data_IF_677862837659
#
_entry.id   IF_677862837659
#
_cell.length_a   1.000
_cell.length_b   1.000
_cell.length_c   1.000
_cell.angle_alpha   90.00
_cell.angle_beta   90.00
_cell.angle_gamma   90.00
#
_symmetry.space_group_name_H-M   'P 1'
#
loop_
_entity.id
_entity.type
_entity.pdbx_description
1 polymer ?
#
# COMPACT_ATOMS: atom_id res chain seq x y z
N UNK A 1 20.13 10.42 -10.49
CA UNK A 1 19.50 8.72 -11.08
C UNK A 1 18.33 8.82 -10.70
N UNK A 2 17.93 8.29 -12.58
CA UNK A 2 16.60 7.69 -12.82
C UNK A 2 15.73 6.79 -12.55
N UNK A 3 14.32 7.55 -12.19
CA UNK A 3 13.90 6.20 -10.83
C UNK A 3 12.24 5.63 -11.76
N UNK A 4 12.03 5.02 -12.45
CA UNK A 4 10.95 4.67 -12.24
C UNK A 4 9.59 4.29 -11.40
N UNK A 5 8.74 4.67 -11.64
CA UNK A 5 7.40 4.47 -10.32
C UNK A 5 6.35 3.89 -10.81
N UNK A 6 5.89 2.39 -10.65
CA UNK A 6 4.90 2.19 -11.16
C UNK A 6 3.65 2.67 -9.95
N UNK A 7 2.41 2.25 -10.79
CA UNK A 7 1.49 2.47 -9.45
C UNK A 7 1.30 4.57 -9.01
N UNK A 8 1.91 4.78 -9.62
CA UNK A 8 2.23 6.30 -9.35
C UNK A 8 1.12 7.44 -9.53
N UNK A 9 0.12 6.64 -10.16
CA UNK A 9 -1.33 7.73 -9.90
C UNK A 9 -2.30 7.75 -8.40
N UNK A 10 -1.54 6.58 -7.55
CA UNK A 10 -1.98 5.94 -6.21
C UNK A 10 -1.71 7.29 -5.57
N UNK A 11 -2.22 7.78 -4.56
CA UNK A 11 -1.90 8.40 -3.80
C UNK A 11 -0.44 8.83 -3.06
N UNK A 12 0.12 7.37 -2.56
CA UNK A 12 1.39 6.81 -1.93
C UNK A 12 2.25 7.61 -3.60
N UNK A 13 1.98 6.96 -4.51
CA UNK A 13 2.73 7.35 -5.78
C UNK A 13 2.87 8.68 -5.76
N UNK A 14 1.93 9.48 -5.87
CA UNK A 14 1.71 10.48 -5.86
C UNK A 14 2.61 11.84 -4.83
N UNK A 15 2.53 11.21 -3.61
CA UNK A 15 3.10 12.01 -2.80
C UNK A 15 4.55 11.93 -2.94
N UNK A 16 4.79 10.62 -3.33
CA UNK A 16 6.51 10.33 -3.02
C UNK A 16 6.88 10.80 -4.15
N UNK A 17 6.40 11.16 -6.02
CA UNK A 17 6.81 11.95 -6.46
C UNK A 17 7.07 13.59 -6.39
N UNK A 18 6.02 13.76 -6.04
CA UNK A 18 6.50 15.32 -4.93
C UNK A 18 7.59 15.55 -3.86
N UNK A 19 7.60 14.45 -3.77
CA UNK A 19 8.98 14.21 -2.54
C UNK A 19 10.01 14.06 -3.27
N UNK A 20 10.14 13.33 -3.95
CA UNK A 20 11.17 13.24 -4.82
C UNK A 20 11.77 14.27 -5.89
N UNK A 21 10.84 14.82 -6.65
CA UNK A 21 11.01 16.33 -7.53
C UNK A 21 11.80 17.29 -6.53
N UNK A 22 12.25 17.43 -5.00
CA UNK A 22 12.51 17.98 -3.78
C UNK A 22 14.33 17.77 -4.16
N UNK A 23 14.43 16.70 -4.54
CA UNK A 23 15.89 16.14 -4.82
C UNK A 23 16.84 16.50 -6.04
N UNK A 24 17.96 17.02 -5.60
CA UNK A 24 18.73 17.60 -6.66
C UNK A 24 19.29 15.57 -7.25
N UNK A 25 19.77 15.84 -8.62
CA UNK A 25 19.95 14.69 -9.22
C UNK A 25 19.19 13.77 -9.33
N UNK A 26 17.86 13.38 -9.24
CA UNK A 26 16.76 12.70 -9.37
C UNK A 26 15.96 13.12 -10.00
N UNK A 27 15.69 12.01 -11.31
CA UNK A 27 14.82 11.98 -12.33
C UNK A 27 14.16 11.08 -12.07
N UNK A 28 12.42 11.68 -12.01
CA UNK A 28 11.12 10.60 -11.56
C UNK A 28 10.45 10.47 -12.75
N UNK A 29 10.50 9.21 -13.39
CA UNK A 29 9.85 8.52 -14.33
C UNK A 29 8.16 8.27 -14.41
N UNK A 30 6.93 8.29 -13.49
CA UNK A 30 5.73 7.96 -13.80
C UNK A 30 5.35 7.02 -14.69
N UNK A 31 5.06 5.48 -14.57
CA UNK A 31 4.74 4.70 -15.12
C UNK A 31 2.98 4.59 -15.49
N UNK A 32 2.59 5.14 -16.04
CA UNK A 32 0.66 4.92 -15.98
C UNK A 32 0.42 3.83 -17.09
N UNK A 33 -0.75 3.50 -16.52
CA UNK A 33 -1.52 2.49 -17.47
C UNK A 33 -2.94 3.18 -18.23
N UNK A 34 -3.70 3.49 -16.75
CA UNK A 34 -5.28 3.81 -17.36
C UNK A 34 -5.77 5.35 -17.19
N UNK A 35 -4.76 5.72 -15.70
CA UNK A 35 -4.90 7.12 -15.39
C UNK A 35 -4.12 7.86 -15.71
N UNK A 36 -5.00 9.48 -16.52
CA UNK A 36 -3.95 10.67 -16.64
C UNK A 36 -3.54 10.96 -14.99
N UNK A 37 -2.37 11.00 -14.92
CA UNK A 37 -1.22 11.23 -13.68
C UNK A 37 -1.00 12.82 -14.22
N UNK A 38 -1.66 13.92 -13.56
CA UNK A 38 -1.53 14.99 -13.46
C UNK A 38 -0.48 15.74 -12.60
N UNK A 39 0.51 15.31 -12.68
CA UNK A 39 1.82 15.50 -11.56
C UNK A 39 2.86 15.87 -12.27
N UNK A 40 3.21 16.94 -11.54
CA UNK A 40 4.63 17.73 -12.31
C UNK A 40 6.07 17.47 -11.33
N UNK A 41 7.07 17.80 -12.75
CA UNK A 41 8.09 17.53 -12.09
C UNK A 41 8.06 15.67 -12.22
N UNK A 42 7.62 15.17 -13.40
CA UNK A 42 8.20 13.94 -13.63
C UNK A 42 7.74 13.80 -15.11
N UNK A 43 8.77 12.51 -15.80
CA UNK A 43 8.35 12.12 -17.15
C UNK A 43 7.32 10.77 -16.68
N UNK A 44 6.55 10.90 -18.37
CA UNK A 44 5.54 10.05 -17.84
C UNK A 44 5.61 9.12 -18.88
N UNK A 45 5.33 7.79 -19.14
CA UNK A 45 5.64 6.51 -19.61
C UNK A 45 4.38 5.66 -19.53
N UNK A 46 3.73 5.62 -21.04
CA UNK A 46 2.69 4.72 -20.56
C UNK A 46 2.71 3.03 -20.55
N UNK A 47 2.70 1.95 -19.72
CA UNK A 47 2.85 0.65 -19.97
C UNK A 47 1.66 -0.18 -19.00
N UNK A 48 1.46 -1.48 -19.57
CA UNK A 48 1.04 -2.09 -18.65
C UNK A 48 1.44 -3.57 -18.42
N UNK A 49 1.37 -3.98 -17.02
CA UNK A 49 2.17 -4.92 -16.37
C UNK A 49 1.87 -6.19 -17.19
N UNK A 50 0.71 -6.43 -17.39
CA UNK A 50 0.46 -7.52 -18.66
C UNK A 50 0.86 -7.40 -19.72
N UNK A 51 1.55 -6.54 -20.65
CA UNK A 51 1.94 -6.49 -21.50
C UNK A 51 3.90 -6.00 -21.48
N UNK A 52 5.03 -7.05 -21.46
CA UNK A 52 5.90 -6.81 -21.65
C UNK A 52 6.47 -6.01 -22.45
N UNK A 53 6.46 -6.27 -24.19
CA UNK A 53 6.98 -5.26 -24.77
C UNK A 53 7.01 -3.60 -24.59
N UNK A 54 5.73 -3.86 -23.59
CA UNK A 54 5.40 -2.34 -23.05
C UNK A 54 6.25 -1.65 -21.93
N UNK A 55 6.53 -2.89 -21.42
CA UNK A 55 7.46 -2.36 -19.92
C UNK A 55 8.83 -2.37 -20.42
N UNK A 56 9.33 -2.87 -21.49
CA UNK A 56 11.21 -2.55 -22.21
C UNK A 56 10.97 -1.32 -22.10
N UNK A 57 10.10 -0.67 -22.97
CA UNK A 57 10.44 0.68 -23.59
C UNK A 57 10.40 2.04 -21.72
N UNK A 58 9.41 1.14 -20.94
CA UNK A 58 9.47 1.96 -19.83
C UNK A 58 10.79 1.96 -19.13
N UNK A 59 11.28 0.89 -18.92
CA UNK A 59 12.63 0.95 -18.08
C UNK A 59 13.85 1.62 -18.69
N UNK A 60 14.02 1.92 -20.12
CA UNK A 60 14.67 2.12 -20.85
C UNK A 60 15.55 2.98 -20.16
N UNK A 61 16.50 3.22 -19.87
CA UNK A 61 17.33 4.46 -19.40
C UNK A 61 17.36 4.65 -17.37
N UNK A 62 16.31 3.04 -16.77
CA UNK A 62 16.45 3.40 -15.66
C UNK A 62 17.11 2.79 -14.39
N UNK A 63 17.95 3.61 -13.66
CA UNK A 63 18.59 3.00 -12.06
C UNK A 63 18.16 2.63 -11.62
N UNK A 64 17.13 2.54 -11.05
CA UNK A 64 16.07 1.92 -10.02
C UNK A 64 14.63 2.08 -10.68
N UNK A 65 13.57 1.24 -9.75
CA UNK A 65 12.00 0.98 -9.95
C UNK A 65 11.59 1.01 -8.18
N UNK A 66 10.66 2.15 -8.18
CA UNK A 66 9.52 1.39 -7.22
C UNK A 66 8.51 1.12 -7.37
N UNK A 67 8.46 -0.38 -7.46
CA UNK A 67 7.11 -1.11 -8.00
C UNK A 67 5.80 -0.81 -6.65
N UNK A 68 4.94 -0.29 -6.73
CA UNK A 68 4.02 0.24 -5.70
C UNK A 68 2.38 -0.34 -6.86
N UNK A 69 2.36 -0.51 -8.40
CA UNK A 69 1.07 -1.43 -8.59
C UNK A 69 0.70 -2.57 -8.47
N UNK A 70 -0.56 -2.61 -8.26
CA UNK A 70 -1.19 -3.96 -7.40
C UNK A 70 -2.66 -3.60 -7.28
N UNK A 71 -3.16 -4.61 -8.08
CA UNK A 71 -4.73 -4.91 -7.81
C UNK A 71 -5.26 -5.40 -6.56
N UNK A 72 -5.90 -4.77 -5.54
CA UNK A 72 -5.90 -4.26 -4.30
C UNK A 72 -7.65 -4.72 -4.09
N UNK A 73 -8.23 -4.97 -5.18
CA UNK A 73 -9.71 -5.33 -5.24
C UNK A 73 -10.53 -5.93 -6.27
N UNK A 74 -10.51 -7.72 -6.57
CA UNK A 74 -10.91 -8.10 -7.07
C UNK A 74 -12.07 -9.71 -6.44
N UNK A 75 -13.06 -9.51 -7.70
CA UNK A 75 -13.95 -10.48 -6.94
C UNK A 75 -13.13 -11.92 -7.29
N UNK A 76 -12.33 -12.08 -8.24
CA UNK A 76 -11.58 -13.16 -8.94
C UNK A 76 -10.28 -13.01 -8.64
N UNK A 77 -10.01 -14.71 -7.88
CA UNK A 77 -8.65 -15.02 -6.69
C UNK A 77 -7.33 -14.77 -8.24
N UNK A 78 -7.77 -15.49 -9.34
CA UNK A 78 -6.90 -15.30 -11.01
C UNK A 78 -6.36 -14.21 -11.33
N UNK A 79 -7.25 -13.03 -10.85
CA UNK A 79 -7.09 -11.78 -11.36
C UNK A 79 -5.92 -11.30 -10.30
N UNK A 80 -5.50 -11.65 -9.38
CA UNK A 80 -4.87 -10.42 -8.50
C UNK A 80 -3.22 -11.46 -8.41
N UNK A 81 -3.43 -13.05 -8.99
CA UNK A 81 -2.16 -13.63 -9.20
C UNK A 81 -1.11 -13.20 -11.00
N UNK A 82 -2.82 -12.78 -12.22
CA UNK A 82 -1.89 -12.21 -12.92
C UNK A 82 -1.55 -11.03 -13.48
N UNK A 83 -1.95 -10.19 -12.38
CA UNK A 83 -1.49 -8.77 -12.01
C UNK A 83 -0.21 -8.67 -10.96
N UNK A 84 -1.07 -9.12 -9.88
CA UNK A 84 0.45 -8.72 -8.86
C UNK A 84 1.57 -10.35 -8.78
N UNK A 85 1.75 -11.22 -9.25
CA UNK A 85 2.37 -12.27 -9.85
C UNK A 85 3.18 -12.09 -11.15
N UNK A 86 2.51 -12.27 -12.38
CA UNK A 86 2.94 -12.48 -13.75
C UNK A 86 3.14 -11.01 -14.16
N UNK A 87 2.90 -9.69 -13.84
CA UNK A 87 2.48 -8.26 -14.24
C UNK A 87 3.74 -7.87 -12.97
N UNK A 88 4.30 -8.63 -11.85
CA UNK A 88 5.60 -7.95 -10.93
C UNK A 88 6.83 -8.92 -12.05
N UNK A 89 6.90 -9.91 -12.48
CA UNK A 89 7.73 -11.27 -12.71
C UNK A 89 7.71 -10.48 -14.15
N UNK A 90 6.78 -9.96 -15.12
CA UNK A 90 7.09 -9.25 -16.87
C UNK A 90 8.09 -8.03 -16.50
N UNK A 91 7.90 -7.19 -14.63
CA UNK A 91 8.16 -5.75 -14.96
C UNK A 91 9.89 -6.02 -14.31
N UNK A 92 10.06 -7.18 -13.60
CA UNK A 92 11.19 -7.55 -13.33
C UNK A 92 12.02 -8.56 -14.73
N UNK A 93 12.00 -8.89 -15.25
CA UNK A 93 12.57 -9.39 -16.50
C UNK A 93 12.95 -8.21 -17.25
N UNK A 94 11.77 -7.20 -17.73
CA UNK A 94 11.82 -5.73 -18.15
C UNK A 94 13.22 -5.22 -17.76
N UNK A 95 13.67 -5.23 -15.99
CA UNK A 95 14.31 -4.05 -15.74
C UNK A 95 15.46 -4.65 -15.77
N UNK A 96 15.77 -6.77 -15.71
CA UNK A 96 16.94 -7.17 -16.14
C UNK A 96 17.65 -6.50 -17.23
N UNK A 97 17.10 -6.70 -18.61
CA UNK A 97 17.23 -6.71 -19.36
C UNK A 97 17.65 -5.26 -19.77
N UNK A 98 17.11 -4.59 -19.12
CA UNK A 98 17.43 -2.86 -19.76
C UNK A 98 18.32 -2.52 -18.34
N UNK A 99 18.96 -3.58 -17.60
CA UNK A 99 20.24 -3.27 -16.33
C UNK A 99 20.11 -2.67 -15.38
N UNK A 100 18.91 -2.17 -14.85
CA UNK A 100 18.08 -1.83 -13.36
C UNK A 100 18.93 -2.45 -12.56
N UNK A 101 19.06 -1.54 -11.88
CA UNK A 101 20.28 -2.32 -10.36
C UNK A 101 19.50 -2.70 -9.16
N UNK A 102 18.38 -1.84 -9.14
CA UNK A 102 17.91 -1.59 -7.81
C UNK A 102 16.36 -1.72 -8.09
N UNK A 103 15.29 -2.30 -7.35
CA UNK A 103 14.03 -2.43 -6.84
C UNK A 103 13.11 -2.41 -5.54
N UNK A 104 12.42 -1.70 -5.37
CA UNK A 104 11.56 -1.26 -4.25
C UNK A 104 10.62 -1.86 -4.37
N UNK A 105 10.14 -2.95 -4.02
CA UNK A 105 8.75 -3.56 -3.98
C UNK A 105 7.66 -3.29 -3.08
N UNK A 106 7.03 -2.82 -3.15
CA UNK A 106 6.02 -1.87 -2.01
C UNK A 106 4.71 -3.27 -2.18
N UNK A 107 4.95 -4.40 -0.73
CA UNK A 107 3.87 -5.49 -0.37
C UNK A 107 2.81 -4.82 -0.23
N UNK A 108 2.69 -5.73 1.01
CA UNK A 108 1.59 -5.28 1.93
C UNK A 108 1.77 -6.28 3.72
N UNK A 109 1.65 -5.80 4.90
CA UNK A 109 1.77 -6.67 5.93
C UNK A 109 0.96 -7.85 6.43
N UNK A 110 -0.41 -7.24 5.17
CA UNK A 110 -0.85 -8.71 5.31
C UNK A 110 -0.57 -9.97 3.91
N UNK A 111 1.11 -9.52 3.42
CA UNK A 111 1.39 -11.06 2.76
C UNK A 111 1.13 -12.02 3.20
N UNK A 112 0.63 -12.98 2.97
CA UNK A 112 0.61 -14.37 3.66
C UNK A 112 -0.71 -15.39 3.26
N UNK A 113 -0.08 -16.48 3.46
CA UNK A 113 -0.68 -17.56 2.94
C UNK A 113 -2.87 -17.98 3.56
N UNK A 114 -2.89 -17.24 4.56
CA UNK A 114 -4.02 -17.05 5.36
C UNK A 114 -4.95 -15.84 4.95
N UNK A 115 -4.31 -14.78 4.46
CA UNK A 115 -5.50 -12.94 4.30
C UNK A 115 -5.71 -13.18 2.89
N UNK A 116 -5.81 -14.43 2.20
CA UNK A 116 -7.04 -14.48 0.93
C UNK A 116 -6.06 -14.61 -0.96
N UNK A 117 -6.50 -14.29 -1.21
CA UNK A 117 -6.45 -14.25 -2.97
C UNK A 117 -5.36 -13.14 -2.25
N UNK A 118 -5.29 -11.42 -2.33
CA UNK A 118 -4.54 -10.43 -2.58
C UNK A 118 -3.36 -10.97 -1.77
N UNK A 119 -3.60 -11.59 -0.38
CA UNK A 119 -2.32 -11.33 0.22
C UNK A 119 -1.44 -12.50 0.08
N UNK A 120 -2.20 -14.00 -0.70
CA UNK A 120 -1.10 -15.01 -1.30
C UNK A 120 -0.63 -14.21 -2.49
N UNK A 121 -1.39 -13.50 -3.50
CA UNK A 121 -0.33 -12.99 -4.68
C UNK A 121 1.01 -12.06 -4.47
N UNK A 122 0.78 -11.17 -2.61
CA UNK A 122 1.46 -10.37 -2.94
C UNK A 122 2.88 -11.18 -2.08
N UNK A 123 2.85 -12.13 -1.08
CA UNK A 123 3.46 -13.04 -0.76
C UNK A 123 4.26 -13.84 -1.70
N UNK A 124 3.19 -14.57 -2.99
CA UNK A 124 3.87 -14.77 -4.30
C UNK A 124 5.06 -13.75 -5.45
N UNK A 125 4.74 -12.77 -4.96
CA UNK A 125 5.17 -11.86 -6.11
C UNK A 125 6.27 -11.25 -5.30
N UNK A 126 6.28 -11.46 -3.88
CA UNK A 126 7.43 -10.87 -3.37
C UNK A 126 8.91 -12.24 -3.32
N UNK A 127 8.35 -13.63 -3.26
CA UNK A 127 9.02 -14.24 -4.09
C UNK A 127 9.60 -14.37 -5.34
N UNK A 128 8.88 -14.00 -6.26
CA UNK A 128 9.45 -13.43 -8.10
C UNK A 128 10.66 -12.13 -7.16
N UNK A 129 10.34 -11.54 -6.69
CA UNK A 129 11.66 -9.96 -6.48
C UNK A 129 12.81 -10.52 -5.67
N UNK A 130 12.76 -11.47 -4.73
CA UNK A 130 13.53 -12.25 -4.14
C UNK A 130 14.49 -12.92 -5.20
N UNK A 131 13.77 -13.56 -5.90
CA UNK A 131 14.55 -14.40 -6.85
C UNK A 131 14.75 -13.80 -8.30
N UNK A 132 14.58 -12.37 -7.95
CA UNK A 132 14.88 -11.65 -9.57
C UNK A 132 16.24 -11.40 -9.62
N UNK A 133 17.29 -11.66 -8.92
CA UNK A 133 18.82 -11.61 -9.12
C UNK A 133 19.04 -10.23 -8.75
N UNK A 134 18.02 -8.63 -8.96
CA UNK A 134 18.49 -7.85 -8.87
C UNK A 134 18.41 -7.54 -7.43
N UNK A 135 19.27 -5.89 -7.05
CA UNK A 135 19.51 -5.50 -5.63
C UNK A 135 17.64 -5.74 -5.19
N UNK A 136 17.22 -5.44 -4.48
CA UNK A 136 15.34 -5.50 -3.64
C UNK A 136 15.51 -4.95 -2.52
N UNK A 137 14.52 -4.47 -1.96
CA UNK A 137 13.59 -4.14 -1.06
C UNK A 137 12.24 -4.31 -1.23
N UNK A 138 12.24 -5.39 -0.07
CA UNK A 138 10.77 -5.53 0.49
C UNK A 138 10.06 -4.69 1.39
N UNK A 139 9.08 -3.96 0.91
CA UNK A 139 8.57 -2.72 2.27
C UNK A 139 7.08 -3.43 2.17
N UNK A 140 6.79 -4.06 3.29
CA UNK A 140 5.60 -3.72 3.75
C UNK A 140 4.66 -3.00 4.70
N UNK A 141 4.26 -2.09 4.00
CA UNK A 141 3.53 -1.15 4.46
C UNK A 141 2.30 -1.81 5.44
N UNK A 142 2.08 -1.40 7.15
CA UNK A 142 0.50 -1.76 7.39
C UNK A 142 -0.45 -0.83 6.60
N UNK A 143 -1.81 -0.47 7.43
CA UNK A 143 -3.06 0.37 6.80
C UNK A 143 -2.70 1.69 7.11
N UNK A 144 -2.56 2.25 5.41
CA UNK A 144 -1.67 3.68 5.11
C UNK A 144 -3.21 4.62 5.17
N UNK A 145 -2.95 5.58 6.10
CA UNK A 145 -3.94 6.81 6.20
C UNK A 145 -3.13 8.13 6.21
N UNK A 146 -4.25 9.12 5.90
CA UNK A 146 -3.90 10.46 5.64
C UNK A 146 -4.30 11.01 4.13
N UNK A 147 -4.75 9.91 3.37
CA UNK A 147 -4.62 10.10 1.70
C UNK A 147 -6.16 10.42 1.49
N UNK A 148 -6.71 10.64 2.33
CA UNK A 148 -8.04 11.34 2.30
C UNK A 148 -9.38 10.33 1.46
N UNK A 149 -8.89 9.65 1.12
CA UNK A 149 -9.90 8.60 -0.13
C UNK A 149 -9.42 6.74 -0.12
N UNK A 150 -10.22 6.31 -0.89
CA UNK A 150 -9.11 4.79 -1.40
C UNK A 150 -9.71 3.76 -0.53
N UNK A 151 -8.84 3.80 0.35
CA UNK A 151 -8.85 2.41 1.46
C UNK A 151 -9.79 2.58 2.68
N UNK A 152 -9.33 1.27 2.74
CA UNK A 152 -10.58 1.23 4.41
C UNK A 152 -10.02 1.65 5.51
N UNK A 153 -9.02 2.14 5.93
CA UNK A 153 -8.78 2.92 6.97
C UNK A 153 -9.08 4.25 7.11
N UNK A 154 -9.18 4.74 5.93
CA UNK A 154 -9.56 6.29 5.09
C UNK A 154 -11.02 6.17 4.98
N UNK A 155 -11.45 5.41 4.89
CA UNK A 155 -13.24 5.57 4.60
C UNK A 155 -13.47 5.23 6.27
N UNK A 156 -12.80 4.17 6.74
CA UNK A 156 -12.92 4.56 8.26
C UNK A 156 -12.89 5.86 9.29
N UNK A 157 -12.14 6.56 8.92
CA UNK A 157 -11.79 7.98 9.34
C UNK A 157 -13.51 9.02 8.83
N UNK A 158 -13.41 8.80 7.57
CA UNK A 158 -14.37 9.15 7.24
C UNK A 158 -15.71 9.60 7.37
N UNK A 159 -15.73 8.24 7.97
CA UNK A 159 -17.15 7.74 8.10
C UNK A 159 -17.41 8.18 9.83
N UNK A 160 -16.18 7.83 10.76
CA UNK A 160 -16.34 8.72 12.06
C UNK A 160 -16.57 10.05 11.58
N UNK A 161 -15.81 10.83 10.64
CA UNK A 161 -16.36 11.97 11.09
C UNK A 161 -17.91 12.02 10.73
N UNK A 162 -18.56 11.36 9.26
CA UNK A 162 -19.64 11.95 9.34
C UNK A 162 -20.78 11.42 10.08
N UNK A 163 -20.79 9.84 10.54
CA UNK A 163 -21.90 9.47 10.70
C UNK A 163 -22.22 9.13 12.40
N UNK A 164 -22.90 9.19 13.26
CA UNK A 164 -22.97 8.46 14.55
C UNK A 164 -22.68 7.42 14.75
N UNK A 165 -22.85 6.77 14.18
CA UNK A 165 -22.99 4.99 13.96
C UNK A 165 -21.44 4.40 13.25
N UNK A 166 -20.63 3.73 13.87
CA UNK A 166 -19.66 3.10 13.01
C UNK A 166 -20.33 1.45 12.87
N UNK A 167 -19.87 1.31 11.71
CA UNK A 167 -20.32 -0.64 11.77
C UNK A 167 -18.95 -0.89 12.01
N UNK A 168 -18.69 -1.98 12.88
CA UNK A 168 -17.52 -2.75 13.28
C UNK A 168 -17.49 -4.24 13.24
N UNK A 169 -16.97 -5.34 12.47
CA UNK A 169 -16.86 -6.21 12.35
C UNK A 169 -16.52 -7.43 13.51
N UNK A 170 -17.16 -8.07 13.38
CA UNK A 170 -17.17 -9.35 15.02
C UNK A 170 -17.20 -8.38 15.61
N UNK A 171 -15.75 -8.96 16.88
CA UNK A 171 -16.18 -8.31 17.78
C UNK A 171 -15.28 -6.88 18.35
N UNK A 172 -15.01 -6.71 17.55
CA UNK A 172 -13.76 -5.42 16.99
C UNK A 172 -12.38 -5.82 17.47
N UNK A 173 -12.02 -6.95 17.62
CA UNK A 173 -10.77 -7.39 18.50
C UNK A 173 -8.93 -7.44 17.35
N UNK A 174 -10.31 -6.93 15.97
CA UNK A 174 -8.65 -7.28 14.73
C UNK A 174 -7.76 -6.22 14.70
N UNK A 175 -6.68 -6.45 14.63
CA UNK A 175 -5.40 -5.49 15.06
C UNK A 175 -4.71 -4.75 13.78
N UNK A 176 -4.82 -3.55 14.33
CA UNK A 176 -4.03 -2.36 13.16
C UNK A 176 -3.25 -1.92 13.90
N UNK A 177 -2.23 -1.65 12.83
CA UNK A 177 -1.00 -0.94 13.65
C UNK A 177 -0.80 0.41 12.06
N UNK A 178 -1.71 1.42 11.94
CA UNK A 178 -2.38 2.86 11.04
C UNK A 178 -0.78 3.18 10.72
N UNK A 179 -0.24 3.25 9.48
CA UNK A 179 0.81 4.30 9.07
C UNK A 179 0.41 5.37 8.45
N UNK A 180 0.83 6.84 8.89
CA UNK A 180 0.56 7.74 8.06
C UNK A 180 1.45 8.11 6.92
N UNK A 181 0.68 8.47 5.73
CA UNK A 181 1.53 8.46 4.09
C UNK A 181 2.66 9.56 4.26
N UNK A 182 3.06 10.37 4.88
CA UNK A 182 4.32 11.56 4.85
C UNK A 182 5.26 9.99 5.44
N UNK A 183 5.28 9.81 6.58
CA UNK A 183 6.03 8.73 7.02
C UNK A 183 6.32 7.79 6.34
N UNK A 184 5.73 6.62 6.05
CA UNK A 184 5.93 5.73 4.75
C UNK A 184 6.26 7.00 3.89
N UNK A 185 6.25 7.32 3.06
CA UNK A 185 6.99 8.30 1.95
C UNK A 185 8.03 8.51 2.32
N UNK A 186 8.14 9.23 3.48
CA UNK A 186 9.85 9.37 4.22
C UNK A 186 10.94 8.18 3.98
N UNK A 187 9.79 6.72 4.43
CA UNK A 187 10.81 5.75 4.19
C UNK A 187 11.25 5.03 3.10
N UNK A 188 9.69 5.27 2.33
CA UNK A 188 10.43 4.71 0.70
C UNK A 188 11.84 5.53 0.01
N UNK A 189 11.43 6.94 0.40
CA UNK A 189 13.00 8.29 0.01
C UNK A 189 13.88 7.79 0.09
N UNK A 190 14.07 7.24 1.83
CA UNK A 190 15.37 6.92 2.29
C UNK A 190 15.45 6.15 2.03
N UNK A 191 14.99 4.77 1.70
CA UNK A 191 15.37 3.59 1.32
C UNK A 191 15.94 3.25 0.04
N UNK A 192 15.61 4.27 -1.08
CA UNK A 192 15.97 4.56 -2.15
C UNK A 192 17.27 5.14 -2.28
N UNK A 193 17.68 6.23 -1.66
CA UNK A 193 18.42 6.81 -1.65
C UNK A 193 19.78 6.56 -1.30
N UNK A 194 19.78 5.56 -0.31
CA UNK A 194 20.47 4.73 0.57
C UNK A 194 21.30 3.66 -0.43
N UNK A 195 22.52 3.40 -0.54
CA UNK A 195 23.23 2.68 -1.54
C UNK A 195 23.22 1.66 -1.05
N UNK A 196 23.45 1.53 0.66
CA UNK A 196 24.19 0.24 1.22
C UNK A 196 22.93 -0.51 1.65
N UNK A 197 22.32 -0.47 1.32
CA UNK A 197 20.71 -1.01 2.13
C UNK A 197 21.37 -2.36 1.56
N UNK A 198 21.23 -3.52 1.94
CA UNK A 198 20.94 -4.77 1.37
C UNK A 198 19.94 -5.71 1.20
N UNK A 199 19.83 -7.14 0.19
CA UNK A 199 18.28 -7.26 -0.07
C UNK A 199 17.55 -7.58 1.41
N UNK A 200 16.60 -7.22 2.02
CA UNK A 200 15.44 -6.75 2.99
C UNK A 200 14.48 -6.99 3.00
N UNK A 201 13.46 -7.12 3.57
CA UNK A 201 12.20 -7.15 3.88
C UNK A 201 11.85 -6.64 5.53
N UNK A 202 11.00 -5.29 5.29
CA UNK A 202 11.02 -4.60 6.58
C UNK A 202 9.58 -4.13 6.33
N UNK A 203 8.52 -4.55 7.53
CA UNK A 203 8.17 -4.16 7.93
C UNK A 203 7.68 -2.65 7.82
N UNK A 204 6.78 -1.47 7.81
CA UNK A 204 6.58 -0.12 7.63
C UNK A 204 4.71 -0.14 8.21
N UNK A 205 4.83 -0.03 9.64
CA UNK A 205 3.71 0.17 10.56
C UNK A 205 3.63 1.48 11.37
N UNK A 206 2.36 1.52 11.87
CA UNK A 206 2.44 3.03 13.02
C UNK A 206 3.36 2.26 14.32
N UNK A 207 3.15 3.48 14.75
CA UNK A 207 4.25 2.96 16.48
C UNK A 207 3.38 2.17 17.82
N UNK A 208 2.06 2.22 17.46
CA UNK A 208 0.79 1.11 18.46
C UNK A 208 0.13 0.39 17.61
N UNK A 209 0.14 -0.84 17.85
CA UNK A 209 -0.97 -1.82 17.72
C UNK A 209 -2.37 -1.42 18.72
N UNK A 210 -3.25 -1.31 17.56
CA UNK A 210 -4.89 -0.89 18.30
C UNK A 210 -5.51 -1.98 17.70
N UNK A 211 -7.12 -2.37 18.07
CA UNK A 211 -7.98 -3.06 17.89
C UNK A 211 -8.83 -1.73 17.63
N UNK A 212 -9.81 -2.66 15.92
CA UNK A 212 -10.82 -1.73 15.89
C UNK A 212 -11.84 -0.98 17.09
N UNK A 213 -11.79 -1.28 17.76
CA UNK A 213 -12.25 -0.44 18.92
C UNK A 213 -11.68 0.76 19.17
N UNK A 214 -10.41 0.82 19.94
CA UNK A 214 -9.70 1.12 20.37
C UNK A 214 -9.31 2.24 19.00
N UNK A 215 -9.10 2.10 17.45
CA UNK A 215 -9.27 3.09 16.43
C UNK A 215 -9.92 3.40 16.48
N UNK A 216 -11.28 3.35 16.17
CA UNK A 216 -12.65 4.42 16.69
C UNK A 216 -12.34 5.07 17.32
N UNK A 217 -12.33 4.65 18.45
CA UNK A 217 -12.44 5.68 19.99
C UNK A 217 -11.48 6.63 19.81
N UNK A 218 -10.10 6.66 19.43
CA UNK A 218 -9.12 7.18 19.64
C UNK A 218 -9.22 8.42 18.26
N UNK A 219 -9.55 7.67 17.00
CA UNK A 219 -10.02 8.89 15.83
C UNK A 219 -11.09 9.70 16.19
N UNK A 220 -12.25 9.23 17.09
CA UNK A 220 -13.86 10.09 17.60
C UNK A 220 -12.99 11.13 18.53
N UNK A 221 -12.31 10.57 19.29
CA UNK A 221 -11.41 11.54 20.29
C UNK A 221 -10.92 12.75 19.06
N UNK A 222 -10.32 12.09 17.98
CA UNK A 222 -8.89 13.44 17.88
C UNK A 222 -9.76 13.79 17.16
N UNK A 223 -11.49 14.20 16.72
CA UNK A 223 -12.57 15.13 15.90
C UNK A 223 -13.33 15.52 16.74
N UNK A 224 -13.07 15.38 18.33
CA UNK A 224 -14.27 15.63 19.41
C UNK A 224 -15.55 15.28 18.91
N UNK A 225 -15.66 14.19 18.93
CA UNK A 225 -17.01 13.89 18.10
C UNK A 225 -16.73 12.07 19.23
N UNK A 226 -18.39 11.49 19.65
CA UNK A 226 -19.02 10.35 20.10
C UNK A 226 -19.46 9.63 19.25
N UNK A 227 -19.05 8.38 19.22
CA UNK A 227 -19.50 7.18 18.15
C UNK A 227 -20.01 6.02 19.11
N UNK A 228 -21.22 5.43 18.14
CA UNK A 228 -21.62 4.05 18.74
C UNK A 228 -21.37 3.41 17.83
N UNK A 229 -20.38 2.12 18.39
CA UNK A 229 -19.99 0.81 17.90
C UNK A 229 -21.32 -0.30 17.37
N UNK A 230 -21.99 0.05 16.24
CA UNK A 230 -22.71 -1.34 15.67
C UNK A 230 -21.82 -2.82 15.17
N UNK A 231 -22.27 -3.36 16.32
CA UNK A 231 -21.28 -4.84 15.93
C UNK A 231 -22.08 -5.81 14.77
N UNK A 232 -21.37 -6.17 13.83
CA UNK A 232 -21.46 -7.00 12.55
C UNK A 232 -21.75 -8.47 12.84
N UNK A 233 -21.72 -9.46 13.05
CA UNK A 233 -21.33 -10.40 13.38
C UNK A 233 -20.89 -11.07 11.57
N UNK A 234 -20.08 -11.67 11.73
CA UNK A 234 -18.61 -11.69 10.30
C UNK A 234 -19.54 -13.02 9.57
N UNK A 235 -20.33 -13.64 10.00
CA UNK A 235 -21.53 -14.96 9.22
C UNK A 235 -22.13 -13.85 8.09
N UNK A 236 -22.66 -13.34 8.85
CA UNK A 236 -23.77 -12.18 8.04
C UNK A 236 -22.98 -11.04 7.44
N UNK A 237 -21.89 -11.03 7.51
CA UNK A 237 -20.86 -9.70 6.55
C UNK A 237 -20.29 -10.69 5.28
N UNK A 238 -20.07 -12.04 5.47
CA UNK A 238 -19.94 -12.82 4.59
C UNK A 238 -20.68 -13.20 3.77
N UNK A 239 -22.12 -13.89 4.06
CA UNK A 239 -23.27 -14.21 3.49
C UNK A 239 -23.65 -12.88 2.79
N UNK A 240 -23.58 -11.86 3.15
CA UNK A 240 -24.07 -10.21 2.26
C UNK A 240 -23.03 -9.84 1.94
N UNK A 241 -21.47 -10.14 1.36
CA UNK A 241 -21.07 -9.91 0.57
C UNK A 241 -20.62 -11.03 -0.16
N UNK A 242 -21.09 -12.20 -0.63
CA UNK A 242 -21.59 -13.16 -1.66
C UNK A 242 -22.49 -12.84 -2.41
N UNK A 243 -23.35 -12.56 -1.57
CA UNK A 243 -25.12 -12.12 -2.19
C UNK A 243 -24.82 -10.88 -3.38
N UNK A 244 -24.25 -9.97 -2.48
CA UNK A 244 -23.91 -8.50 -3.26
C UNK A 244 -22.82 -8.46 -4.43
N UNK A 245 -22.02 -9.37 -4.39
CA UNK A 245 -20.77 -10.00 -5.31
C UNK A 245 -21.87 -10.97 -6.66
N UNK A 246 -22.40 -11.74 -6.04
CA UNK A 246 -22.97 -12.03 -7.49
C UNK A 246 -24.07 -11.12 -7.80
N UNK A 247 -24.82 -10.43 -7.05
CA UNK A 247 -25.52 -9.02 -7.91
C UNK A 247 -24.48 -7.65 -8.48
N UNK A 248 -23.35 -8.06 -8.88
CA UNK A 248 -22.59 -7.06 -9.06
C UNK A 248 -22.12 -5.96 -8.28
N UNK A 249 -22.56 -5.77 -7.18
CA UNK A 249 -22.69 -4.69 -6.42
C UNK A 249 -21.01 -4.69 -5.52
N UNK A 250 -19.93 -4.38 -5.74
CA UNK A 250 -18.71 -4.23 -5.44
C UNK A 250 -18.29 -3.49 -4.13
N UNK A 251 -19.20 -3.64 -2.80
CA UNK A 251 -19.15 -2.88 -1.82
C UNK A 251 -17.83 -3.75 -0.96
N UNK A 252 -18.13 -4.98 -0.93
CA UNK A 252 -17.13 -5.69 -0.20
C UNK A 252 -16.84 -6.85 -0.99
N UNK A 253 -15.31 -6.60 -1.17
CA UNK A 253 -15.24 -7.98 -1.70
C UNK A 253 -14.58 -9.46 -0.99
N UNK A 254 -14.66 -10.58 -1.55
CA UNK A 254 -14.79 -11.66 -0.35
C UNK A 254 -13.24 -12.25 0.26
N UNK A 255 -12.38 -11.39 -0.05
CA UNK A 255 -10.87 -11.50 0.22
C UNK A 255 -10.56 -10.15 1.80
N UNK A 256 -11.22 -9.44 2.01
CA UNK A 256 -11.40 -8.35 2.50
C UNK A 256 -11.15 -8.92 4.16
N UNK A 257 -12.34 -10.00 4.57
CA UNK A 257 -12.53 -10.25 5.64
C UNK A 257 -11.03 -11.54 6.39
N UNK A 258 -11.01 -12.14 5.57
CA UNK A 258 -9.45 -13.31 5.59
C UNK A 258 -8.62 -12.34 5.76
N UNK A 259 -7.94 -11.32 5.00
CA UNK A 259 -7.12 -9.85 4.79
C UNK A 259 -7.24 -9.28 6.52
N UNK A 260 -8.46 -9.30 6.94
CA UNK A 260 -8.68 -8.51 7.80
C UNK A 260 -8.67 -9.81 9.16
N UNK A 261 -8.81 -10.55 9.00
CA UNK A 261 -8.39 -11.45 10.57
C UNK A 261 -7.01 -12.08 10.20
N UNK A 262 -6.55 -12.14 9.50
CA UNK A 262 -4.90 -12.83 9.39
C UNK A 262 -3.83 -12.72 10.63
N UNK A 263 -3.22 -13.22 11.18
CA UNK A 263 -2.14 -12.34 11.90
C UNK A 263 -0.87 -11.62 11.29
N UNK A 264 -0.49 -10.48 11.58
CA UNK A 264 0.53 -9.41 10.98
C UNK A 264 0.90 -9.31 12.18
N UNK A 265 2.10 -9.31 11.30
CA UNK A 265 3.72 -9.06 12.44
C UNK A 265 3.65 -7.54 12.49
N UNK A 266 4.63 -6.75 13.68
CA UNK A 266 4.09 -5.75 14.22
C UNK A 266 5.50 -5.20 14.77
N UNK A 267 6.69 -6.20 14.37
CA UNK A 267 8.00 -5.53 14.54
C UNK A 267 8.56 -4.42 13.74
N UNK A 268 8.77 -3.40 13.58
CA UNK A 268 9.18 -2.34 13.07
C UNK A 268 10.67 -1.97 13.26
N UNK A 269 11.26 -2.62 14.19
CA UNK A 269 12.73 -2.73 14.89
C UNK A 269 14.13 -2.72 13.49
N UNK A 270 13.59 -3.39 12.87
CA UNK A 270 14.23 -3.36 11.44
C UNK A 270 13.91 -2.14 10.36
N UNK A 271 12.99 -1.35 10.88
CA UNK A 271 12.79 0.14 9.99
C UNK A 271 13.48 0.92 10.28
N UNK A 272 13.38 0.86 11.60
CA UNK A 272 14.20 1.66 12.85
C UNK A 272 15.84 1.03 12.39
N UNK A 273 16.23 0.49 13.01
CA UNK A 273 17.56 0.39 12.39
C UNK A 273 18.09 0.42 11.27
N UNK A 274 17.42 -0.02 9.87
CA UNK A 274 17.74 0.11 8.78
C UNK A 274 17.60 1.60 8.39
N UNK A 275 16.54 2.50 8.27
CA UNK A 275 16.28 3.46 7.66
C UNK A 275 16.11 4.45 8.45
N UNK A 276 16.49 4.30 9.92
CA UNK A 276 15.65 5.40 10.57
C UNK A 276 14.73 5.82 10.81
N UNK A 277 13.43 4.52 10.72
CA UNK A 277 12.27 5.02 10.64
C UNK A 277 11.63 5.01 12.13
N UNK A 278 11.35 6.16 12.06
CA UNK A 278 10.10 7.14 13.37
C UNK A 278 8.63 7.22 12.82
N UNK A 279 7.50 6.45 12.87
CA UNK A 279 6.41 6.91 12.38
C UNK A 279 5.97 7.62 13.29
N UNK A 280 4.33 8.56 12.94
CA UNK A 280 3.98 9.32 13.96
C UNK A 280 3.02 8.47 14.88
N UNK A 281 2.46 8.91 16.20
CA UNK A 281 1.42 8.10 16.24
C UNK A 281 -0.09 8.37 15.52
N UNK A 282 -1.13 8.23 16.01
CA UNK A 282 -2.05 7.98 15.16
C UNK A 282 -2.84 9.41 15.94
N UNK A 283 -2.56 9.97 16.62
CA UNK A 283 -3.68 11.51 16.83
C UNK A 283 -2.44 12.39 15.62
N UNK A 284 -1.10 12.13 15.95
CA UNK A 284 -0.56 12.97 15.32
C UNK A 284 -0.57 13.46 13.88
N UNK A 285 -0.64 11.95 13.02
CA UNK A 285 -0.95 11.94 11.68
C UNK A 285 -2.33 12.50 10.98
N UNK A 286 -3.49 12.50 12.41
CA UNK A 286 -4.96 12.87 12.10
C UNK A 286 -4.72 14.43 12.03
N UNK A 287 -4.11 14.96 13.03
CA UNK A 287 -3.77 16.37 13.16
C UNK A 287 -2.98 17.01 11.89
N UNK A 288 -1.89 16.31 11.52
CA UNK A 288 -1.46 16.78 10.03
C UNK A 288 -2.88 16.79 8.89
N UNK A 289 -3.12 15.62 8.93
CA UNK A 289 -4.12 14.71 7.80
C UNK A 289 -5.09 16.21 7.66
N UNK A 290 -5.61 16.92 8.78
CA UNK A 290 -6.73 17.70 9.05
C UNK A 290 -6.02 19.20 8.77
N UNK A 291 -4.82 19.67 8.97
CA UNK A 291 -4.34 20.95 8.66
C UNK A 291 -4.57 20.97 6.86
N UNK A 292 -3.81 19.86 6.08
CA UNK A 292 -4.03 20.40 4.69
C UNK A 292 -5.11 20.19 4.11
N UNK A 293 -6.41 20.05 5.06
CA UNK A 293 -7.97 19.79 3.93
C UNK A 293 -8.47 21.44 4.80
N UNK A 294 -7.51 22.33 5.31
CA UNK A 294 -8.23 23.64 5.62
C UNK A 294 -8.15 24.49 4.24
#
# INVERSE_FOLDING_TARGET
MNILLTGASSRIGSTLIRSLSKCSGVNVTAMVHRSLVNITGCEIRKADLRNPESLVKAVEGIDAVVHMAALTRSVRESEYFRINVEGTQNLLDACKLAGVKKIIFLSSRAACEEGGGYSRSKLKAEQCVRESGLQWLILRPSEVYGQGSGDAINRLIQWIRKYPLVPVLGTGQARFSPVYIDDLVSAIKQSLLDEKLENETILLAGPEEMTLDELVDRTSKCFGVSRSKLRLPVGFVRLGSEVLAGLGVKVLVPDQVPRLLCSKDRDISKASSLISFSPRKLEEGIAAYCLVRK
#
